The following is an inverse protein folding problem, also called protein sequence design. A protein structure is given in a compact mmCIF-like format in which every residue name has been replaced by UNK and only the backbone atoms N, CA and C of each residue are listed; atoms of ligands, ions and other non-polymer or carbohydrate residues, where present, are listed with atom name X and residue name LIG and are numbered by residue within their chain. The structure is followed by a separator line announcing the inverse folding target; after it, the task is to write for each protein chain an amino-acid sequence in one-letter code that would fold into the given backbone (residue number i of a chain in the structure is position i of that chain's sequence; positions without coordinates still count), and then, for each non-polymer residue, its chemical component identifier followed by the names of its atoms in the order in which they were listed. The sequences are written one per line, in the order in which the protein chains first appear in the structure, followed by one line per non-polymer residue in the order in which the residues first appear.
data_IF_005431417786
#
_entry.id   IF_005431417786
#
_cell.length_a   1.000
_cell.length_b   1.000
_cell.length_c   1.000
_cell.angle_alpha   90.00
_cell.angle_beta   90.00
_cell.angle_gamma   90.00
#
_symmetry.space_group_name_H-M   'P 1'
#
loop_
_entity.id
_entity.type
_entity.pdbx_description
1 polymer ?
#
# COMPACT_ATOMS: atom_id res chain seq x y z
N UNK A 1 -3.61 5.12 -18.04
CA UNK A 1 -3.28 3.31 -18.50
C UNK A 1 -1.70 2.99 -18.25
N UNK A 2 -1.40 2.58 -16.87
CA UNK A 2 0.06 2.58 -16.86
C UNK A 2 0.14 0.88 -17.89
N UNK A 3 0.88 0.97 -18.87
CA UNK A 3 1.32 -0.27 -19.22
C UNK A 3 2.01 -1.11 -17.72
N UNK A 4 1.39 -2.35 -18.09
CA UNK A 4 1.23 -3.70 -17.05
C UNK A 4 3.15 -4.33 -17.91
N UNK A 5 3.90 -3.66 -17.45
CA UNK A 5 5.60 -4.45 -17.92
C UNK A 5 5.40 -6.49 -17.40
N UNK A 6 5.40 -6.91 -18.49
CA UNK A 6 5.04 -8.33 -17.96
C UNK A 6 6.15 -8.86 -17.22
N UNK A 7 6.68 -8.48 -16.51
CA UNK A 7 7.45 -8.53 -16.14
C UNK A 7 7.33 -8.37 -14.28
N UNK A 8 6.68 -7.38 -13.75
CA UNK A 8 6.57 -6.92 -12.65
C UNK A 8 5.48 -7.88 -11.34
N UNK A 9 6.58 -8.31 -10.93
CA UNK A 9 5.68 -9.14 -10.16
C UNK A 9 5.02 -8.27 -8.88
N UNK A 10 3.79 -7.90 -8.71
CA UNK A 10 2.78 -7.64 -7.76
C UNK A 10 3.24 -8.05 -6.32
N UNK A 11 4.05 -7.84 -5.74
CA UNK A 11 4.50 -8.75 -3.89
C UNK A 11 3.23 -7.85 -3.04
N UNK A 12 2.94 -6.31 -3.09
CA UNK A 12 1.47 -6.34 -2.45
C UNK A 12 1.27 -5.03 -2.46
N UNK A 13 -0.06 -5.17 -2.57
CA UNK A 13 -1.58 -4.55 -3.31
C UNK A 13 -1.89 -3.26 -1.96
N UNK A 14 -1.55 -1.83 -2.12
CA UNK A 14 -2.10 -1.26 -0.79
C UNK A 14 -3.06 -1.08 -1.02
N UNK A 15 -4.44 -1.40 -0.32
CA UNK A 15 -5.88 -1.54 -0.34
C UNK A 15 -5.81 -0.80 1.05
N UNK A 16 -6.81 0.72 0.80
CA UNK A 16 -7.30 1.19 1.97
C UNK A 16 -8.83 0.44 2.18
N UNK A 17 -9.25 0.40 3.33
CA UNK A 17 -10.33 0.12 3.54
C UNK A 17 -11.55 1.38 3.05
N UNK A 18 -12.51 1.35 3.23
CA UNK A 18 -13.31 1.89 2.53
C UNK A 18 -13.57 3.38 3.73
N UNK A 19 -13.80 3.34 4.78
CA UNK A 19 -13.88 3.93 5.45
C UNK A 19 -12.61 5.10 5.70
N UNK A 20 -11.52 4.36 5.27
CA UNK A 20 -10.07 5.75 5.26
C UNK A 20 -10.32 6.49 4.14
N UNK A 21 -10.70 5.82 3.08
CA UNK A 21 -11.20 6.59 1.92
C UNK A 21 -12.37 7.84 2.20
N UNK A 22 -13.49 7.60 3.32
CA UNK A 22 -14.58 8.73 3.34
C UNK A 22 -13.64 9.45 4.43
N UNK A 23 -12.91 9.52 5.20
CA UNK A 23 -12.31 10.07 5.89
C UNK A 23 -11.35 11.05 4.87
N UNK A 24 -10.28 10.99 4.22
CA UNK A 24 -9.65 11.18 3.80
C UNK A 24 -10.82 12.24 2.46
N UNK A 25 -11.69 11.86 2.01
CA UNK A 25 -12.56 13.00 1.25
C UNK A 25 -13.20 14.08 2.51
N UNK A 26 -13.77 13.64 3.49
CA UNK A 26 -14.57 14.98 4.15
C UNK A 26 -12.95 15.56 4.15
N UNK A 27 -11.60 15.06 5.27
CA UNK A 27 -10.48 15.78 5.03
C UNK A 27 -10.38 17.10 3.44
N UNK A 28 -10.46 16.38 2.92
CA UNK A 28 -10.34 17.25 1.47
C UNK A 28 -11.16 18.13 0.72
N UNK A 29 -12.73 17.83 1.43
CA UNK A 29 -13.71 18.49 0.92
C UNK A 29 -13.24 19.35 2.36
N UNK A 30 -13.48 19.35 3.15
CA UNK A 30 -13.15 20.50 4.39
C UNK A 30 -12.09 21.46 4.09
N UNK A 31 -10.50 21.10 3.63
CA UNK A 31 -9.96 21.86 3.05
C UNK A 31 -10.34 23.19 1.89
N UNK A 32 -10.87 22.13 0.92
CA UNK A 32 -11.27 23.45 -0.15
C UNK A 32 -12.43 23.91 0.30
N UNK A 33 -13.38 24.03 1.34
CA UNK A 33 -14.17 24.56 1.83
C UNK A 33 -13.55 25.69 2.54
N UNK A 34 -12.47 25.83 3.58
CA UNK A 34 -11.79 26.93 4.27
C UNK A 34 -11.11 27.72 3.30
N UNK A 35 -10.10 26.67 2.34
CA UNK A 35 -9.92 27.29 0.91
C UNK A 35 -10.50 28.54 0.71
N UNK A 36 -11.79 28.45 -0.03
CA UNK A 36 -13.05 29.14 -0.73
C UNK A 36 -13.44 30.31 0.26
N UNK A 37 -13.85 30.09 1.40
CA UNK A 37 -13.73 30.98 2.70
C UNK A 37 -13.02 31.79 2.96
N UNK A 38 -11.72 31.55 2.52
CA UNK A 38 -10.55 32.35 2.17
C UNK A 38 -10.59 33.37 1.18
N UNK A 39 -10.85 32.66 -0.05
CA UNK A 39 -11.14 33.47 -1.25
C UNK A 39 -11.92 34.74 -0.96
N UNK A 40 -13.09 34.02 -0.62
CA UNK A 40 -13.93 35.46 0.02
C UNK A 40 -14.16 36.66 0.43
N UNK A 41 -13.49 35.83 1.44
CA UNK A 41 -12.96 37.09 2.75
C UNK A 41 -11.81 38.19 2.08
N UNK A 42 -10.59 37.57 1.10
CA UNK A 42 -9.72 38.30 0.59
C UNK A 42 -10.75 39.05 -0.78
N UNK A 43 -11.54 38.54 -1.28
CA UNK A 43 -12.21 39.10 -2.40
C UNK A 43 -12.91 41.02 -1.86
N UNK A 44 -13.65 40.39 -0.79
CA UNK A 44 -14.33 41.53 -0.54
C UNK A 44 -13.93 42.16 0.47
N UNK A 45 -12.75 42.00 1.40
CA UNK A 45 -12.08 43.04 2.16
C UNK A 45 -10.36 43.32 1.74
N UNK A 46 -9.82 42.29 1.26
CA UNK A 46 -8.39 43.12 0.74
C UNK A 46 -7.64 42.30 2.05
N UNK A 47 -6.60 42.73 1.66
CA UNK A 47 -5.34 42.87 2.69
C UNK A 47 -5.91 44.23 3.78
N UNK A 48 -6.22 43.34 5.02
CA UNK A 48 -6.29 44.47 5.94
C UNK A 48 -5.89 43.49 7.46
N UNK A 49 -6.17 44.90 8.66
CA UNK A 49 -5.30 44.06 9.78
C UNK A 49 -6.52 43.08 10.22
N UNK A 50 -7.55 43.10 9.88
CA UNK A 50 -9.14 41.52 10.31
C UNK A 50 -8.24 40.49 9.53
N UNK A 51 -8.05 40.69 8.33
CA UNK A 51 -7.39 39.47 7.59
C UNK A 51 -6.21 39.35 7.79
N UNK A 52 -5.19 39.72 8.60
CA UNK A 52 -3.89 39.55 8.67
C UNK A 52 -4.15 38.79 10.09
N UNK A 53 -5.27 39.27 10.48
CA UNK A 53 -4.77 38.01 12.25
C UNK A 53 -5.50 36.86 12.06
N UNK A 54 -6.78 36.46 11.36
CA UNK A 54 -7.46 35.31 10.61
C UNK A 54 -6.37 34.42 10.00
N UNK A 55 -5.97 34.87 8.95
CA UNK A 55 -5.04 34.26 8.18
C UNK A 55 -4.57 32.96 8.38
N UNK A 56 -3.26 33.45 9.51
CA UNK A 56 -2.60 31.95 10.64
C UNK A 56 -3.25 30.72 11.28
N UNK A 57 -4.83 31.28 11.28
CA UNK A 57 -5.72 30.09 11.84
C UNK A 57 -6.06 29.48 10.54
N UNK A 58 -6.29 29.78 9.59
CA UNK A 58 -6.98 29.28 8.58
C UNK A 58 -5.56 28.37 7.60
N UNK A 59 -4.79 28.92 7.44
CA UNK A 59 -3.48 28.54 7.11
C UNK A 59 -3.08 27.35 7.95
N UNK A 60 -3.21 27.03 9.39
CA UNK A 60 -2.79 25.98 10.12
C UNK A 60 -4.21 24.94 10.04
N UNK A 61 -5.29 25.61 9.99
CA UNK A 61 -6.31 24.45 9.67
C UNK A 61 -6.17 23.80 8.69
N UNK A 62 -5.77 24.66 7.28
CA UNK A 62 -5.44 24.44 6.26
C UNK A 62 -4.91 22.73 5.95
N UNK A 63 -3.69 23.03 6.46
CA UNK A 63 -2.12 22.28 6.61
C UNK A 63 -2.50 20.79 7.54
N UNK A 64 -3.32 20.85 8.54
CA UNK A 64 -3.91 19.90 9.33
C UNK A 64 -4.98 19.01 7.90
N UNK A 65 -5.87 19.72 7.62
CA UNK A 65 -6.51 18.54 6.92
C UNK A 65 -5.96 18.54 5.54
N UNK A 66 -5.16 19.19 4.96
CA UNK A 66 -3.95 18.26 4.27
C UNK A 66 -3.40 16.92 4.49
N UNK A 67 -2.79 17.19 5.91
CA UNK A 67 -1.98 16.17 6.34
C UNK A 67 -2.56 15.07 6.91
N UNK A 68 -3.98 15.15 7.56
CA UNK A 68 -4.80 14.01 7.78
C UNK A 68 -5.37 13.44 6.13
N UNK A 69 -5.77 14.38 5.39
CA UNK A 69 -6.54 13.77 3.82
C UNK A 69 -5.05 12.65 3.22
N UNK A 70 -3.62 13.12 3.45
CA UNK A 70 -2.62 12.66 2.79
C UNK A 70 -2.89 11.20 3.72
N UNK A 71 -2.45 11.14 4.83
CA UNK A 71 -2.78 10.06 5.97
C UNK A 71 -3.54 9.31 5.39
N UNK A 72 -4.53 9.74 5.36
CA UNK A 72 -5.74 8.39 5.27
C UNK A 72 -6.02 8.22 3.65
N UNK A 73 -5.24 8.60 2.59
CA UNK A 73 -5.31 8.20 1.21
C UNK A 73 -4.10 7.29 0.74
N UNK A 74 -2.95 7.61 1.47
CA UNK A 74 -2.19 6.85 1.06
C UNK A 74 -2.07 5.51 1.05
N UNK A 75 -1.91 4.72 0.09
CA UNK A 75 -1.70 3.46 -0.21
C UNK A 75 -0.49 3.41 -0.90
N UNK A 76 0.54 1.93 -0.47
CA UNK A 76 1.91 1.84 -0.39
C UNK A 76 1.60 0.52 -1.45
N UNK A 77 1.66 0.14 -2.67
CA UNK A 77 2.06 -0.92 -3.49
C UNK A 77 3.49 -1.42 -3.82
N UNK A 78 4.01 -2.91 -3.48
CA UNK A 78 5.25 -2.83 -3.68
C UNK A 78 5.46 -3.80 -4.77
N UNK A 79 6.22 -3.95 -5.62
CA UNK A 79 6.30 -4.56 -6.67
C UNK A 79 7.95 -4.75 -6.80
N UNK A 80 8.23 -5.95 -7.51
CA UNK A 80 9.65 -6.38 -7.99
C UNK A 80 9.63 -6.55 -9.39
N UNK A 81 10.15 -6.32 -9.96
CA UNK A 81 10.74 -6.33 -11.12
C UNK A 81 12.36 -7.29 -10.95
N UNK A 82 12.24 -8.31 -11.10
CA UNK A 82 12.84 -9.38 -11.01
C UNK A 82 14.18 -9.50 -12.25
N UNK A 83 14.11 -9.05 -13.36
CA UNK A 83 14.95 -8.63 -14.69
C UNK A 83 15.92 -7.35 -14.10
N UNK A 84 15.83 -6.81 -13.32
CA UNK A 84 16.56 -6.27 -12.82
C UNK A 84 17.06 -5.94 -11.46
N UNK A 85 16.31 -6.89 -10.77
CA UNK A 85 17.02 -7.11 -9.10
C UNK A 85 15.97 -5.91 -8.62
N UNK A 86 15.23 -5.04 -8.96
CA UNK A 86 14.57 -4.07 -7.81
C UNK A 86 13.61 -4.24 -7.48
N UNK A 87 13.39 -3.42 -6.18
CA UNK A 87 12.06 -3.65 -5.71
C UNK A 87 11.34 -1.73 -5.62
N UNK A 88 10.51 -1.90 -6.11
CA UNK A 88 10.07 -0.71 -6.43
C UNK A 88 8.42 -0.72 -5.35
N UNK A 89 9.13 0.42 -4.66
CA UNK A 89 7.25 1.16 -3.57
C UNK A 89 6.90 2.05 -3.85
N UNK A 90 5.78 1.80 -4.81
CA UNK A 90 4.72 2.66 -5.12
C UNK A 90 4.01 3.40 -4.53
N UNK A 91 4.36 4.80 -4.34
CA UNK A 91 2.86 5.67 -3.29
C UNK A 91 2.53 6.14 -3.77
N UNK A 92 0.73 6.10 -3.68
CA UNK A 92 -0.22 6.71 -4.14
C UNK A 92 -1.21 7.32 -3.37
N UNK A 93 -1.49 8.86 -3.76
CA UNK A 93 -2.14 9.49 -3.13
C UNK A 93 -3.40 10.12 -4.37
N UNK A 94 -4.44 9.59 -4.59
CA UNK A 94 -5.44 9.67 -5.54
C UNK A 94 -4.74 9.63 -6.80
N UNK A 95 -4.94 10.68 -7.65
CA UNK A 95 -3.83 10.55 -9.31
C UNK A 95 -2.69 10.63 -8.76
N UNK A 96 -2.07 11.07 -7.75
CA UNK A 96 -0.40 11.27 -8.02
C UNK A 96 0.00 9.97 -7.40
N UNK A 97 1.64 9.72 -8.22
CA UNK A 97 2.09 8.34 -7.88
C UNK A 97 3.94 8.75 -7.41
N UNK A 98 4.69 7.96 -6.59
CA UNK A 98 5.89 8.64 -6.32
C UNK A 98 5.99 7.04 -6.23
N UNK A 99 7.44 6.82 -6.48
CA UNK A 99 8.00 5.83 -6.59
C UNK A 99 9.43 5.77 -6.01
N UNK A 100 9.54 4.92 -5.10
CA UNK A 100 10.83 4.29 -4.57
C UNK A 100 11.45 3.59 -4.95
N UNK A 101 12.34 3.14 -6.07
CA UNK A 101 13.53 2.20 -5.92
C UNK A 101 14.67 1.67 -5.14
N UNK A 102 14.85 0.49 -4.48
CA UNK A 102 15.42 -0.17 -3.53
C UNK A 102 15.88 -1.26 -4.52
N UNK A 103 17.17 -1.92 -3.86
CA UNK A 103 17.40 -3.47 -4.28
C UNK A 103 16.51 -4.19 -3.69
N UNK A 104 16.22 -5.43 -4.17
CA UNK A 104 15.88 -6.56 -3.73
C UNK A 104 16.20 -7.46 -2.26
N UNK A 105 15.71 -7.37 -1.25
CA UNK A 105 16.27 -8.10 -0.16
C UNK A 105 16.52 -9.32 -0.44
N UNK A 106 17.23 -10.06 0.02
CA UNK A 106 17.21 -11.08 0.08
C UNK A 106 16.11 -12.05 0.37
N UNK A 107 15.68 -12.37 -0.58
CA UNK A 107 14.26 -13.38 -0.49
C UNK A 107 14.48 -14.81 0.17
N UNK A 108 13.76 -15.52 1.03
CA UNK A 108 14.12 -16.61 1.90
C UNK A 108 13.14 -17.89 1.06
N UNK A 109 11.74 -17.23 1.12
CA UNK A 109 10.62 -18.12 0.58
C UNK A 109 9.28 -17.26 0.67
N UNK A 110 8.10 -18.16 0.25
CA UNK A 110 6.82 -17.94 0.02
C UNK A 110 6.40 -19.11 1.21
N UNK A 111 4.89 -17.99 1.76
CA UNK A 111 4.31 -19.26 2.90
C UNK A 111 2.83 -19.01 2.48
N UNK A 112 2.12 -20.24 2.99
CA UNK A 112 0.84 -19.90 3.01
C UNK A 112 0.12 -20.71 4.43
N UNK A 113 -0.38 -19.06 5.03
CA UNK A 113 -0.84 -19.87 6.32
C UNK A 113 -2.49 -19.27 6.40
N UNK A 114 -2.88 -20.12 7.69
CA UNK A 114 -4.35 -19.91 8.18
C UNK A 114 -4.60 -19.17 8.75
N UNK A 115 -5.30 -17.84 8.06
CA UNK A 115 -5.68 -16.66 9.60
C UNK A 115 -6.44 -17.02 10.21
N UNK A 116 -6.91 -16.68 11.73
CA UNK A 116 -7.82 -16.54 12.61
C UNK A 116 -8.90 -16.13 12.27
N UNK A 117 -8.91 -15.49 10.85
CA UNK A 117 -10.68 -15.22 10.03
C UNK A 117 -10.82 -16.13 8.71
N UNK A 118 -10.04 -17.21 8.90
CA UNK A 118 -10.49 -18.67 8.16
C UNK A 118 -9.80 -18.16 6.75
N UNK A 119 -8.74 -17.04 6.19
CA UNK A 119 -8.60 -16.71 5.26
C UNK A 119 -7.15 -17.34 4.89
N UNK A 120 -6.52 -17.68 3.73
CA UNK A 120 -5.62 -18.37 3.22
C UNK A 120 -4.51 -16.93 2.70
N UNK A 121 -4.02 -16.46 3.54
CA UNK A 121 -2.94 -15.54 3.85
C UNK A 121 -1.11 -15.79 2.81
N UNK A 122 -0.76 -15.63 1.60
CA UNK A 122 -0.01 -15.85 1.07
C UNK A 122 0.98 -14.74 1.65
N UNK A 123 2.23 -14.89 2.01
CA UNK A 123 3.01 -14.06 2.72
C UNK A 123 4.57 -14.51 2.05
N UNK A 124 5.82 -13.10 1.22
CA UNK A 124 6.50 -13.35 1.03
C UNK A 124 7.79 -13.20 1.88
N UNK A 125 8.70 -13.80 2.52
CA UNK A 125 9.60 -13.62 3.47
C UNK A 125 10.86 -13.44 2.83
N UNK A 126 11.68 -12.45 3.68
CA UNK A 126 13.04 -11.55 3.41
C UNK A 126 13.89 -11.91 4.63
N UNK A 127 15.33 -11.80 4.27
CA UNK A 127 16.26 -11.73 5.46
C UNK A 127 15.83 -10.68 6.51
N UNK A 128 15.83 -11.25 7.78
CA UNK A 128 15.58 -10.69 9.35
C UNK A 128 13.83 -11.02 9.69
N UNK A 129 13.02 -11.59 9.39
CA UNK A 129 12.13 -12.85 9.62
C UNK A 129 11.43 -11.39 9.29
N UNK A 130 11.29 -10.86 8.63
CA UNK A 130 9.81 -10.03 7.73
C UNK A 130 9.42 -10.44 6.66
N UNK A 131 8.59 -10.09 6.62
CA UNK A 131 7.53 -10.56 4.88
C UNK A 131 6.82 -9.01 4.38
N UNK A 132 6.38 -9.54 3.42
CA UNK A 132 5.10 -8.90 2.65
C UNK A 132 3.71 -9.45 2.49
N UNK A 133 2.80 -8.87 3.41
CA UNK A 133 1.45 -9.74 2.75
C UNK A 133 1.30 -9.57 1.36
N UNK A 134 0.98 -10.38 0.56
CA UNK A 134 0.48 -10.09 -1.19
C UNK A 134 -0.69 -10.65 -0.82
N UNK A 135 -1.18 -11.54 -0.81
CA UNK A 135 -2.46 -11.98 -1.08
C UNK A 135 -3.32 -12.70 -0.11
N UNK A 136 -4.90 -12.50 0.11
CA UNK A 136 -5.29 -13.35 0.83
C UNK A 136 -6.51 -13.64 0.03
N UNK A 137 -6.79 -15.16 0.19
CA UNK A 137 -7.57 -15.71 -0.61
C UNK A 137 -8.85 -16.67 0.61
N UNK A 138 -10.11 -16.71 0.60
CA UNK A 138 -10.75 -17.33 0.81
C UNK A 138 -11.04 -19.16 0.69
N UNK A 139 -10.16 -19.48 -0.46
CA UNK A 139 -9.99 -21.07 -0.45
C UNK A 139 -8.51 -21.40 -0.38
N UNK A 140 -8.31 -22.58 0.08
CA UNK A 140 -6.96 -22.87 -0.27
C UNK A 140 -5.97 -22.97 -1.37
N UNK A 141 -7.31 -23.53 -2.37
CA UNK A 141 -6.54 -24.24 -3.88
C UNK A 141 -6.26 -22.86 -4.51
N UNK A 142 -6.70 -21.81 -4.43
CA UNK A 142 -6.29 -20.85 -5.43
C UNK A 142 -4.75 -20.18 -4.99
N UNK A 143 -4.83 -20.43 -2.98
CA UNK A 143 -3.49 -19.49 -2.67
C UNK A 143 -2.37 -19.92 -2.76
N UNK A 144 -2.41 -21.56 -3.11
CA UNK A 144 -1.63 -22.51 -2.82
C UNK A 144 -1.19 -22.33 -4.34
N UNK A 145 -1.85 -22.28 -5.47
CA UNK A 145 -1.29 -22.13 -6.82
C UNK A 145 -0.71 -20.83 -6.85
N UNK A 146 -1.23 -19.46 -6.40
CA UNK A 146 -0.92 -18.49 -6.37
C UNK A 146 0.56 -18.56 -5.94
N UNK A 147 0.69 -19.43 -4.49
CA UNK A 147 1.97 -19.27 -4.00
C UNK A 147 3.25 -20.49 -4.59
N UNK A 148 2.78 -21.16 -5.45
CA UNK A 148 3.96 -21.78 -6.18
C UNK A 148 4.37 -21.40 -7.50
N UNK A 149 3.20 -20.81 -8.08
CA UNK A 149 3.82 -19.71 -9.22
C UNK A 149 4.92 -18.76 -8.68
N UNK A 150 4.64 -17.73 -7.76
CA UNK A 150 5.72 -16.71 -6.81
C UNK A 150 6.75 -17.48 -6.78
N UNK A 151 6.75 -18.83 -6.22
CA UNK A 151 8.49 -19.32 -5.50
C UNK A 151 8.48 -19.65 -6.96
N UNK A 152 7.84 -20.46 -8.15
CA UNK A 152 8.41 -20.38 -9.08
C UNK A 152 9.60 -19.50 -9.65
N UNK A 153 8.40 -18.41 -10.17
CA UNK A 153 9.21 -16.89 -10.53
C UNK A 153 10.26 -16.45 -9.74
N UNK A 154 10.05 -16.86 -8.47
CA UNK A 154 11.41 -16.09 -7.63
C UNK A 154 12.65 -17.05 -7.44
N UNK A 155 12.50 -18.41 -7.89
CA UNK A 155 13.51 -19.35 -7.39
C UNK A 155 13.23 -19.52 -5.92
N UNK A 156 12.71 -19.67 -5.03
CA UNK A 156 12.82 -19.27 -3.82
C UNK A 156 11.55 -20.61 -3.30
N UNK A 157 11.87 -21.58 -2.00
CA UNK A 157 11.05 -22.59 -1.38
C UNK A 157 9.53 -22.19 -1.15
N UNK A 158 8.62 -23.36 -0.68
CA UNK A 158 7.44 -22.86 -0.56
C UNK A 158 6.96 -23.31 1.03
N UNK A 159 6.67 -23.16 1.83
CA UNK A 159 6.34 -23.16 2.84
C UNK A 159 4.34 -23.50 3.22
N UNK A 160 3.77 -24.50 3.29
CA UNK A 160 2.54 -25.13 3.33
C UNK A 160 2.45 -24.49 5.02
N UNK A 161 1.97 -23.96 5.50
CA UNK A 161 1.51 -23.61 7.27
C UNK A 161 0.49 -23.52 7.27
N UNK A 162 -0.73 -24.18 6.10
CA UNK A 162 -2.33 -23.87 6.17
C UNK A 162 -2.74 -24.97 7.75
N UNK A 163 -1.98 -26.00 8.19
CA UNK A 163 -2.65 -26.94 8.72
C UNK A 163 -1.91 -26.30 10.72
N UNK A 164 -2.24 -26.19 11.61
CA UNK A 164 -1.32 -25.51 12.54
C UNK A 164 -0.77 -26.65 13.35
N UNK A 165 0.65 -26.52 13.51
CA UNK A 165 1.82 -27.65 13.76
C UNK A 165 1.98 -28.76 12.91
N UNK A 166 1.56 -28.37 11.45
CA UNK A 166 2.03 -29.74 10.25
C UNK A 166 2.57 -28.79 8.99
N UNK A 167 3.06 -28.15 9.33
CA UNK A 167 3.87 -27.24 8.36
C UNK A 167 4.90 -27.92 7.33
N UNK A 168 4.73 -28.15 6.34
CA UNK A 168 5.36 -28.73 5.27
C UNK A 168 6.09 -28.13 4.10
N UNK A 169 7.62 -28.36 4.03
CA UNK A 169 8.31 -27.41 3.52
C UNK A 169 8.01 -27.98 2.07
N UNK A 170 7.96 -27.21 0.69
CA UNK A 170 8.09 -27.71 -0.04
C UNK A 170 9.20 -27.32 -0.80
N UNK A 171 10.60 -27.98 -1.66
CA UNK A 171 11.76 -27.71 -2.40
C UNK A 171 11.12 -26.70 -3.18
N UNK A 172 11.74 -25.80 -3.93
CA UNK A 172 11.36 -25.25 -5.27
C UNK A 172 11.99 -26.47 -6.84
N UNK A 173 12.89 -27.26 -6.52
CA UNK A 173 12.69 -28.10 -7.28
C UNK A 173 12.17 -29.37 -7.70
N UNK A 174 10.96 -29.40 -6.83
CA UNK A 174 9.59 -29.88 -6.82
C UNK A 174 8.26 -29.54 -7.09
N UNK A 175 8.36 -27.87 -7.29
CA UNK A 175 7.27 -27.07 -7.77
C UNK A 175 6.97 -26.92 -9.09
#
# INVERSE_FOLDING_TARGET
MVEKNEFELIVSEGKRPLLMRILAAIFFTYMLYLIYGLCIIFYYRGFCEYTSHILPGFVQSIAYCLSGGIFFCVTKTVLIDIDKDILISRFCVGPFSHDVTSKVPQLEYVSVFLDSRENYEVNLWYVGNKHYNMYNFEEKEPAMKFAELTAIKLNIDLLDATEKGNSQWIDKAKI
#
